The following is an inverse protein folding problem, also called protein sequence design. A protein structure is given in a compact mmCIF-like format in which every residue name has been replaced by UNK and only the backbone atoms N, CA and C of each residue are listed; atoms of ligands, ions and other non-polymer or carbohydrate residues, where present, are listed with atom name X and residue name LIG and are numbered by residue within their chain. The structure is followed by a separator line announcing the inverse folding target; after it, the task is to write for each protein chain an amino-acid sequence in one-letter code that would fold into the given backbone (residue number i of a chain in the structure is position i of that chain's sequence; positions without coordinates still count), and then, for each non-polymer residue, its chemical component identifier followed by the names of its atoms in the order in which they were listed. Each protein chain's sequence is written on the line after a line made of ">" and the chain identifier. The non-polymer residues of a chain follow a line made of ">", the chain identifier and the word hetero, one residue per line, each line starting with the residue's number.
data_IF_524416340644
#
_entry.id   IF_524416340644
#
_cell.length_a   1.000
_cell.length_b   1.000
_cell.length_c   1.000
_cell.angle_alpha   90.00
_cell.angle_beta   90.00
_cell.angle_gamma   90.00
#
_symmetry.space_group_name_H-M   'P 1'
#
loop_
_entity.id
_entity.type
_entity.pdbx_description
1 polymer ?
#
# COMPACT_ATOMS: atom_id res chain seq x y z
N UNK A 1 34.29 29.51 -6.63
CA UNK A 1 34.18 27.66 -6.58
C UNK A 1 33.36 27.40 -5.93
N UNK A 2 32.19 26.83 -5.92
CA UNK A 2 31.17 25.74 -5.28
C UNK A 2 31.98 24.63 -4.88
N UNK A 3 32.14 23.83 -3.51
CA UNK A 3 32.96 22.93 -3.59
C UNK A 3 31.85 21.64 -4.11
N UNK A 4 32.69 20.62 -4.00
CA UNK A 4 31.73 19.24 -5.18
C UNK A 4 31.14 18.65 -3.87
N UNK A 5 31.23 18.52 -2.41
CA UNK A 5 30.82 18.60 -1.08
C UNK A 5 29.63 19.71 -0.75
N UNK A 6 29.83 20.71 -1.35
CA UNK A 6 28.57 21.60 -1.39
C UNK A 6 27.47 21.39 -1.79
N UNK A 7 27.57 20.72 -3.09
CA UNK A 7 26.64 20.23 -4.10
C UNK A 7 26.09 19.13 -3.71
N UNK A 8 26.98 17.82 -3.51
CA UNK A 8 26.08 16.92 -2.49
C UNK A 8 25.76 16.82 -1.29
N UNK A 9 25.38 17.72 -0.95
CA UNK A 9 25.33 17.97 0.83
C UNK A 9 23.64 19.10 0.23
N UNK A 10 23.71 19.42 -0.63
CA UNK A 10 22.63 20.51 -1.02
C UNK A 10 21.88 19.33 -2.03
N UNK A 11 21.95 18.47 -2.77
CA UNK A 11 21.29 17.40 -3.82
C UNK A 11 20.53 16.23 -2.80
N UNK A 12 21.27 15.66 -1.43
CA UNK A 12 20.94 14.72 -1.08
C UNK A 12 20.32 15.56 0.03
N UNK A 13 20.28 16.81 0.62
CA UNK A 13 18.84 17.40 1.25
C UNK A 13 17.45 17.79 0.51
N UNK A 14 18.01 18.13 -0.95
CA UNK A 14 16.58 18.30 -1.87
C UNK A 14 16.02 16.95 -2.27
N UNK A 15 16.43 16.17 -2.15
CA UNK A 15 15.89 14.53 -2.10
C UNK A 15 15.11 14.20 -1.45
N UNK A 16 15.39 14.53 0.24
CA UNK A 16 15.29 13.78 1.26
C UNK A 16 14.11 14.77 1.43
N UNK A 17 13.86 16.00 0.76
CA UNK A 17 12.60 16.79 1.02
C UNK A 17 11.71 16.60 -0.33
N UNK A 18 12.03 15.71 -1.16
CA UNK A 18 11.26 15.43 -2.17
C UNK A 18 10.36 14.26 -2.01
N UNK A 19 11.07 13.09 -1.22
CA UNK A 19 11.08 11.93 -0.01
C UNK A 19 10.10 12.56 0.65
N UNK A 20 9.86 12.79 1.59
CA UNK A 20 8.93 13.55 2.68
C UNK A 20 7.83 14.48 1.83
N UNK A 21 7.61 14.90 1.05
CA UNK A 21 6.90 15.43 0.28
C UNK A 21 5.94 14.59 -0.16
N UNK A 22 6.65 13.43 -0.97
CA UNK A 22 5.81 12.60 -1.46
C UNK A 22 5.19 11.72 -0.55
N UNK A 23 5.81 10.74 0.42
CA UNK A 23 4.93 10.10 2.16
C UNK A 23 3.73 10.71 2.23
N UNK A 24 4.08 12.25 2.52
CA UNK A 24 2.90 13.20 3.37
C UNK A 24 1.86 13.32 2.27
N UNK A 25 2.14 13.66 0.47
CA UNK A 25 1.02 13.68 -0.14
C UNK A 25 0.04 12.32 -0.29
N UNK A 26 1.17 10.82 -0.02
CA UNK A 26 0.69 9.39 -0.31
C UNK A 26 -0.76 9.28 1.12
N UNK A 27 -0.16 9.37 2.24
CA UNK A 27 -0.81 9.17 3.71
C UNK A 27 -2.26 10.60 3.43
N UNK A 28 -1.89 11.79 3.38
CA UNK A 28 -3.27 12.31 3.14
C UNK A 28 -4.29 12.30 2.05
N UNK A 29 -3.89 11.45 0.69
CA UNK A 29 -4.44 11.44 -0.44
C UNK A 29 -5.20 9.94 0.41
N UNK A 30 -4.76 9.13 0.95
CA UNK A 30 -4.91 8.06 1.47
C UNK A 30 -6.01 7.59 2.52
N UNK A 31 -6.25 9.13 3.35
CA UNK A 31 -6.89 9.04 4.40
C UNK A 31 -8.96 9.38 4.09
N UNK A 32 -8.40 9.39 2.28
CA UNK A 32 -10.18 9.31 1.73
C UNK A 32 -10.83 8.07 1.43
N UNK A 33 -9.77 7.66 1.38
CA UNK A 33 -10.51 5.83 1.32
C UNK A 33 -11.11 5.26 2.49
N UNK A 34 -10.42 5.21 3.87
CA UNK A 34 -10.93 5.16 5.11
C UNK A 34 -12.67 5.57 5.29
N UNK A 35 -12.38 6.93 5.04
CA UNK A 35 -13.61 7.48 5.42
C UNK A 35 -14.52 7.68 4.66
N UNK A 36 -14.80 7.38 3.28
CA UNK A 36 -15.00 6.99 2.26
C UNK A 36 -16.16 5.79 2.55
N UNK A 37 -14.97 4.80 3.15
CA UNK A 37 -15.81 3.26 3.23
C UNK A 37 -15.75 3.13 4.95
N UNK A 38 -15.87 4.14 5.66
CA UNK A 38 -16.71 4.18 6.97
C UNK A 38 -18.17 4.33 6.51
N UNK A 39 -18.42 5.52 5.83
CA UNK A 39 -19.75 6.55 5.57
C UNK A 39 -19.97 5.33 4.59
N UNK A 40 -19.68 4.31 4.13
CA UNK A 40 -20.80 3.19 3.44
C UNK A 40 -21.08 2.32 4.22
N UNK A 41 -20.00 1.64 5.41
CA UNK A 41 -20.34 0.85 6.18
C UNK A 41 -21.54 1.42 6.91
N UNK A 42 -21.46 2.52 7.63
CA UNK A 42 -22.88 3.37 8.53
C UNK A 42 -24.03 3.38 7.17
N UNK A 43 -24.10 3.29 6.40
CA UNK A 43 -24.97 3.19 5.40
C UNK A 43 -25.74 2.61 5.28
N UNK A 44 -24.48 0.96 5.08
CA UNK A 44 -25.26 -0.53 4.57
C UNK A 44 -25.00 -1.03 5.11
N UNK A 45 -24.77 -1.32 6.93
CA UNK A 45 -24.39 -2.15 7.79
C UNK A 45 -23.61 -3.85 7.28
N UNK A 46 -22.98 -3.94 6.20
CA UNK A 46 -22.77 -5.02 6.00
C UNK A 46 -21.21 -5.64 6.57
N UNK A 47 -21.21 -6.56 6.60
CA UNK A 47 -20.08 -6.84 7.53
C UNK A 47 -18.55 -6.87 6.39
N UNK A 48 -19.18 -6.76 5.08
CA UNK A 48 -18.26 -7.13 4.05
C UNK A 48 -17.52 -5.40 4.22
N UNK A 49 -18.48 -4.49 3.94
CA UNK A 49 -17.92 -2.70 4.22
C UNK A 49 -17.21 -3.19 5.33
N UNK A 50 -17.70 -3.30 6.68
CA UNK A 50 -16.78 -3.46 7.47
C UNK A 50 -15.07 -3.83 7.81
N UNK A 51 -15.19 -4.87 6.82
CA UNK A 51 -13.83 -5.37 6.09
C UNK A 51 -13.18 -4.80 5.64
N UNK A 52 -13.55 -3.61 4.27
CA UNK A 52 -13.04 -3.04 3.43
C UNK A 52 -12.56 -1.93 4.45
N UNK A 53 -13.68 -1.05 5.19
CA UNK A 53 -12.97 0.00 6.18
C UNK A 53 -11.58 -0.48 6.88
N UNK A 54 -11.95 -1.42 7.87
CA UNK A 54 -10.87 -2.04 8.89
C UNK A 54 -9.50 -2.25 7.54
N UNK A 55 -9.21 -3.12 6.18
CA UNK A 55 -8.28 -3.00 5.47
C UNK A 55 -7.64 -1.46 4.84
N UNK A 56 -8.51 -0.39 4.72
CA UNK A 56 -8.42 0.52 4.75
C UNK A 56 -7.95 1.46 5.04
N UNK A 57 -8.24 1.27 6.95
CA UNK A 57 -7.32 1.61 7.71
C UNK A 57 -6.42 1.48 8.18
N UNK A 58 -5.90 0.55 8.05
CA UNK A 58 -4.99 -0.64 8.07
C UNK A 58 -3.64 0.05 7.34
N UNK A 59 -4.19 0.30 6.11
CA UNK A 59 -3.18 0.75 5.43
C UNK A 59 -2.83 2.14 5.18
N UNK A 60 -4.01 2.84 5.28
CA UNK A 60 -4.41 4.00 6.16
C UNK A 60 -2.77 4.56 7.31
N UNK A 61 -2.83 3.45 8.12
CA UNK A 61 -2.50 3.77 9.46
C UNK A 61 -1.20 3.64 9.12
N UNK A 62 -0.21 2.56 8.26
CA UNK A 62 0.88 1.97 7.66
C UNK A 62 1.70 3.17 7.12
N UNK A 63 0.76 3.99 6.10
CA UNK A 63 1.31 4.79 5.42
C UNK A 63 1.68 6.18 6.09
N UNK A 64 0.98 6.87 7.17
CA UNK A 64 1.38 8.01 8.08
C UNK A 64 2.29 7.52 9.05
N UNK A 65 2.24 5.81 9.58
CA UNK A 65 3.56 5.66 10.21
C UNK A 65 4.77 5.33 9.59
N UNK A 66 4.87 5.20 8.53
CA UNK A 66 5.98 5.28 7.39
C UNK A 66 6.34 6.76 7.43
N UNK A 67 5.51 7.62 7.49
CA UNK A 67 6.19 9.24 6.96
C UNK A 67 6.72 9.66 8.17
N UNK A 68 5.83 9.28 9.60
CA UNK A 68 6.33 9.68 10.79
C UNK A 68 7.86 9.15 11.38
N UNK A 69 8.47 7.83 10.63
CA UNK A 69 9.07 6.97 10.77
C UNK A 69 10.51 7.61 9.80
N UNK A 70 10.03 7.67 8.58
CA UNK A 70 11.16 8.94 7.64
C UNK A 70 11.43 10.07 8.27
N UNK A 71 10.49 11.31 8.83
CA UNK A 71 10.74 12.55 9.50
C UNK A 71 11.91 12.01 10.51
N UNK A 72 11.41 10.88 11.32
CA UNK A 72 12.33 10.41 12.64
C UNK A 72 14.13 10.36 11.85
N UNK A 73 13.89 8.91 11.42
CA UNK A 73 14.84 8.52 10.73
C UNK A 73 15.90 9.76 10.02
N UNK A 74 15.28 10.79 9.14
CA UNK A 74 16.43 12.00 9.25
C UNK A 74 16.61 12.56 9.87
N UNK A 75 16.18 12.54 11.13
CA UNK A 75 16.81 13.78 11.98
C UNK A 75 17.90 12.97 12.52
N UNK A 76 17.57 11.89 13.01
CA UNK A 76 18.64 10.92 13.40
C UNK A 76 19.94 10.69 12.92
N UNK A 77 19.71 10.75 11.07
CA UNK A 77 20.76 11.13 10.44
C UNK A 77 21.75 12.51 10.56
N UNK A 78 20.66 13.24 10.01
CA UNK A 78 21.10 14.52 10.52
C UNK A 78 22.17 15.18 11.86
N UNK A 79 21.77 14.55 12.76
CA UNK A 79 22.15 14.19 14.35
C UNK A 79 23.74 13.19 14.69
N UNK A 80 24.06 12.43 13.32
CA UNK A 80 25.21 11.23 13.13
C UNK A 80 25.02 9.82 14.22
N UNK A 81 23.57 9.67 14.07
CA UNK A 81 23.10 8.70 14.83
C UNK A 81 22.55 7.82 13.71
N UNK A 82 23.39 7.02 12.65
CA UNK A 82 23.21 6.24 11.60
C UNK A 82 22.52 5.26 12.30
N UNK A 83 22.93 4.78 13.16
CA UNK A 83 22.17 3.22 13.52
C UNK A 83 20.87 3.14 14.07
N UNK A 84 20.45 4.74 14.83
CA UNK A 84 19.13 4.61 15.02
C UNK A 84 18.21 5.16 13.75
N UNK A 85 18.84 5.33 12.74
CA UNK A 85 18.05 5.82 11.34
C UNK A 85 17.86 4.57 10.98
N UNK A 86 18.98 3.41 10.93
CA UNK A 86 18.82 2.31 10.08
C UNK A 86 17.55 1.46 10.75
N UNK A 87 17.50 1.29 12.47
CA UNK A 87 16.33 0.97 13.16
C UNK A 87 15.41 1.59 12.78
N UNK A 88 15.09 2.43 12.14
CA UNK A 88 13.55 3.48 12.16
C UNK A 88 12.99 2.75 10.88
N UNK A 89 14.16 2.79 9.68
CA UNK A 89 13.96 2.39 8.51
C UNK A 89 13.27 0.95 8.40
N UNK A 90 13.95 -0.37 9.21
CA UNK A 90 13.60 -1.09 9.60
C UNK A 90 12.48 -1.31 10.11
N UNK A 91 11.93 -0.43 11.14
CA UNK A 91 10.95 -0.53 11.68
C UNK A 91 9.76 0.04 11.05
N UNK A 92 9.59 0.31 10.00
CA UNK A 92 8.82 0.91 9.20
C UNK A 92 8.52 -0.07 8.12
N UNK A 93 9.49 -0.99 7.79
CA UNK A 93 9.69 -1.92 6.70
C UNK A 93 8.49 -3.49 7.42
N UNK A 94 9.03 -3.45 8.33
CA UNK A 94 8.22 -4.34 9.85
C UNK A 94 6.85 -3.78 9.38
N UNK A 95 6.59 -2.52 10.28
CA UNK A 95 5.04 -2.33 10.13
C UNK A 95 4.34 -2.68 8.74
N UNK A 96 5.34 -2.44 7.78
CA UNK A 96 4.11 -2.29 6.30
C UNK A 96 4.13 -3.82 5.98
N UNK A 97 5.28 -4.57 6.33
CA UNK A 97 5.04 -5.89 5.77
C UNK A 97 3.63 -6.80 7.29
N UNK A 98 3.73 -6.64 8.13
CA UNK A 98 2.79 -6.71 9.17
C UNK A 98 1.42 -6.47 8.75
N UNK A 99 1.22 -5.29 8.45
CA UNK A 99 -0.26 -4.67 7.92
C UNK A 99 -0.68 -5.00 6.78
N UNK A 100 0.45 -5.63 5.73
CA UNK A 100 0.37 -6.37 4.65
C UNK A 100 -0.48 -7.17 4.46
N UNK A 101 0.25 -8.66 5.82
CA UNK A 101 -0.56 -9.28 5.62
C UNK A 101 -1.94 -9.42 6.36
N UNK A 102 -1.92 -8.76 7.10
CA UNK A 102 -3.33 -8.49 8.38
C UNK A 102 -4.23 -8.14 6.83
N UNK A 103 -3.80 -7.38 5.97
CA UNK A 103 -5.34 -6.84 5.27
C UNK A 103 -5.32 -7.88 4.18
N UNK A 104 -4.70 -8.76 3.80
CA UNK A 104 -4.33 -10.02 3.05
C UNK A 104 -5.19 -11.30 3.47
N UNK A 105 -4.86 -11.48 5.20
CA UNK A 105 -6.43 -12.15 5.39
C UNK A 105 -7.55 -11.90 6.08
N UNK A 106 -7.61 -10.25 5.99
CA UNK A 106 -9.22 -9.55 5.70
C UNK A 106 -9.92 -9.59 4.62
N UNK A 107 -9.12 -9.82 3.55
CA UNK A 107 -9.39 -9.86 2.10
C UNK A 107 -10.18 -11.22 2.06
N UNK A 108 -8.76 -12.62 2.16
CA UNK A 108 -9.56 -13.75 2.42
C UNK A 108 -10.14 -14.27 2.83
N UNK A 109 -10.66 -13.55 3.63
CA UNK A 109 -12.24 -13.70 4.65
C UNK A 109 -13.03 -13.77 3.70
N UNK A 110 -13.31 -12.10 3.09
CA UNK A 110 -14.30 -11.55 2.95
C UNK A 110 -14.50 -12.84 2.09
N UNK A 111 -13.67 -13.40 0.83
CA UNK A 111 -13.66 -13.97 -0.27
C UNK A 111 -13.89 -15.10 0.08
N UNK A 112 -13.65 -15.89 1.34
CA UNK A 112 -14.03 -16.92 1.78
C UNK A 112 -15.83 -16.84 2.27
N UNK A 113 -16.17 -15.90 2.60
CA UNK A 113 -17.64 -15.81 2.95
C UNK A 113 -18.53 -15.79 1.73
N UNK A 114 -18.01 -14.52 0.48
CA UNK A 114 -18.83 -14.42 -0.15
C UNK A 114 -19.11 -15.69 -1.19
N UNK A 115 -17.98 -16.77 -1.27
CA UNK A 115 -17.72 -18.43 -1.60
C UNK A 115 -19.37 -18.94 -1.07
N UNK A 116 -18.63 -18.60 0.39
CA UNK A 116 -19.73 -20.11 1.26
C UNK A 116 -21.14 -19.42 0.91
N UNK A 117 -21.62 -18.38 0.83
CA UNK A 117 -22.68 -17.52 1.13
C UNK A 117 -23.60 -17.19 -0.20
N UNK A 118 -22.41 -17.42 -1.47
CA UNK A 118 -22.87 -17.44 -3.26
C UNK A 118 -23.75 -15.18 -2.76
N UNK A 119 -22.77 -14.80 -2.04
CA UNK A 119 -23.35 -13.24 -2.41
C UNK A 119 -23.54 -13.00 -3.28
N UNK A 120 -24.38 -11.77 -4.00
CA UNK A 120 -24.01 -11.33 -5.24
C UNK A 120 -23.03 -10.62 -5.31
N UNK A 121 -22.38 -9.69 -6.30
CA UNK A 121 -21.11 -8.91 -6.14
C UNK A 121 -22.38 -7.39 -5.48
N UNK A 122 -21.35 -6.19 -4.64
CA UNK A 122 -22.22 -5.23 -4.84
C UNK A 122 -22.40 -4.56 -5.69
N UNK A 123 -22.06 -3.13 -5.58
CA UNK A 123 -22.29 -2.19 -6.26
C UNK A 123 -21.42 -2.01 -7.48
N UNK A 124 -21.46 -2.58 -8.46
CA UNK A 124 -20.87 -2.78 -9.74
C UNK A 124 -20.18 -1.65 -10.28
N UNK A 125 -20.52 -0.30 -10.92
CA UNK A 125 -20.67 0.74 -11.34
C UNK A 125 -19.73 1.58 -10.73
N UNK A 126 -20.16 1.73 -9.51
CA UNK A 126 -19.24 2.52 -7.72
C UNK A 126 -17.79 1.88 -7.77
N UNK A 127 -18.11 0.49 -7.95
CA UNK A 127 -16.93 -0.27 -7.67
C UNK A 127 -16.05 0.00 -8.90
N UNK A 128 -16.19 -0.04 -10.07
CA UNK A 128 -15.64 0.17 -10.95
C UNK A 128 -15.14 1.41 -11.28
N UNK A 129 -15.37 2.37 -10.86
CA UNK A 129 -14.76 3.88 -10.73
C UNK A 129 -13.76 4.55 -9.57
N UNK A 130 -14.11 3.60 -8.60
CA UNK A 130 -13.12 3.36 -7.46
C UNK A 130 -12.01 2.96 -7.52
N UNK A 131 -11.92 1.53 -8.56
CA UNK A 131 -11.03 0.90 -9.08
C UNK A 131 -10.18 1.65 -10.28
N UNK A 132 -11.05 1.95 -10.96
CA UNK A 132 -10.30 3.06 -11.77
C UNK A 132 -9.64 3.93 -11.09
N UNK A 133 -10.21 4.72 -10.74
CA UNK A 133 -9.24 6.01 -9.75
C UNK A 133 -7.67 5.13 -8.83
N UNK A 134 -8.39 4.22 -8.27
CA UNK A 134 -7.26 3.68 -6.99
C UNK A 134 -6.37 2.95 -8.10
N UNK A 135 -6.57 2.66 -9.20
CA UNK A 135 -5.33 2.28 -10.04
C UNK A 135 -4.60 3.15 -10.70
N UNK A 136 -5.32 4.64 -11.16
CA UNK A 136 -4.51 5.94 -11.34
C UNK A 136 -3.26 6.37 -10.07
N UNK A 137 -4.23 6.30 -9.09
CA UNK A 137 -3.67 6.87 -7.45
C UNK A 137 -3.06 6.18 -7.34
N UNK A 138 -2.75 4.66 -7.15
CA UNK A 138 -1.32 3.82 -6.76
C UNK A 138 -0.50 3.41 -7.75
N UNK A 139 -0.96 3.61 -9.06
CA UNK A 139 0.22 3.86 -10.17
C UNK A 139 0.79 4.89 -9.99
N UNK A 140 0.48 5.82 -10.23
CA UNK A 140 1.30 7.21 -9.75
C UNK A 140 2.36 6.90 -8.64
N UNK A 141 1.84 6.58 -7.45
CA UNK A 141 2.46 6.59 -6.38
C UNK A 141 3.73 5.51 -6.69
N UNK A 142 2.95 4.50 -6.55
CA UNK A 142 4.23 3.28 -7.37
C UNK A 142 5.07 3.98 -8.04
N UNK A 143 4.96 4.44 -9.66
CA UNK A 143 6.10 5.18 -10.23
C UNK A 143 6.66 5.86 -9.87
N UNK A 144 6.37 7.15 -8.94
CA UNK A 144 7.29 8.01 -8.05
C UNK A 144 7.94 7.76 -7.18
N UNK A 145 7.35 6.39 -6.12
CA UNK A 145 8.70 6.03 -5.26
C UNK A 145 9.38 5.19 -6.00
N UNK A 146 9.03 4.46 -7.25
CA UNK A 146 9.91 3.57 -7.83
C UNK A 146 11.42 4.28 -8.29
N UNK A 147 10.84 6.04 -8.24
CA UNK A 147 11.88 6.47 -9.58
C UNK A 147 12.69 7.39 -8.52
N UNK A 148 12.39 7.23 -7.58
CA UNK A 148 12.91 8.28 -6.46
C UNK A 148 13.43 7.01 -5.32
N UNK A 149 13.56 6.03 -5.23
CA UNK A 149 14.50 4.75 -4.90
C UNK A 149 15.43 4.89 -5.65
N UNK A 150 15.23 4.66 -7.00
CA UNK A 150 16.40 4.95 -7.97
C UNK A 150 17.39 5.43 -8.03
N UNK A 151 17.00 7.28 -7.95
CA UNK A 151 17.68 7.75 -7.87
C UNK A 151 18.76 8.09 -6.14
N UNK A 152 18.22 7.44 -5.35
CA UNK A 152 18.53 7.81 -3.80
C UNK A 152 17.84 6.67 -3.27
N UNK A 153 19.04 6.03 -3.10
CA UNK A 153 18.18 4.52 -2.00
C UNK A 153 17.97 5.08 -0.71
N UNK A 154 16.53 4.15 -0.43
CA UNK A 154 16.07 4.14 0.80
C UNK A 154 14.95 2.75 0.78
N UNK A 155 15.61 2.27 2.66
CA UNK A 155 14.54 1.05 2.90
C UNK A 155 13.31 1.30 2.49
N UNK A 156 12.74 2.56 3.19
CA UNK A 156 11.20 2.79 3.26
C UNK A 156 10.54 3.08 1.92
N UNK A 157 11.42 3.77 0.92
CA UNK A 157 11.02 3.88 -0.33
C UNK A 157 10.78 2.95 -1.08
N UNK A 158 11.98 1.82 -0.95
CA UNK A 158 11.98 0.36 -1.12
C UNK A 158 10.75 0.33 -1.37
N UNK A 159 10.11 -0.07 0.23
CA UNK A 159 8.58 -0.88 0.84
C UNK A 159 8.07 0.15 0.43
N UNK A 160 8.17 0.94 0.18
CA UNK A 160 6.78 2.17 -0.31
C UNK A 160 6.44 1.67 -1.97
N UNK A 161 7.22 1.51 -2.82
CA UNK A 161 6.91 1.40 -3.83
C UNK A 161 6.13 -0.01 -4.65
N UNK A 162 6.91 -1.06 -3.79
CA UNK A 162 6.14 -2.10 -3.67
C UNK A 162 5.02 -2.56 -2.77
N UNK A 163 4.45 -1.41 -1.92
CA UNK A 163 3.51 -1.72 -1.48
C UNK A 163 2.62 -1.18 -2.47
N UNK A 164 2.85 0.01 -2.96
CA UNK A 164 1.62 0.64 -4.16
C UNK A 164 1.53 -0.16 -5.50
N UNK A 165 2.65 -1.02 -5.70
CA UNK A 165 2.84 -2.12 -6.69
C UNK A 165 1.44 -3.25 -6.72
N UNK A 166 1.87 -3.61 -5.37
CA UNK A 166 0.85 -4.62 -4.84
C UNK A 166 -0.54 -4.19 -4.96
N UNK A 167 -0.98 -2.55 -4.57
CA UNK A 167 -2.26 -2.02 -4.73
C UNK A 167 -2.81 -2.12 -5.95
N UNK A 168 -2.20 -1.33 -6.71
CA UNK A 168 -2.06 -0.95 -8.27
C UNK A 168 -2.45 -2.42 -8.59
N UNK A 169 -1.69 -3.53 -8.93
CA UNK A 169 -2.69 -4.51 -8.96
C UNK A 169 -3.70 -5.27 -8.36
N UNK A 170 -3.76 -4.55 -7.29
CA UNK A 170 -5.26 -5.55 -6.61
C UNK A 170 -6.38 -4.50 -7.61
N UNK A 171 -6.10 -3.24 -7.66
CA UNK A 171 -6.84 -2.23 -8.32
C UNK A 171 -7.37 -3.01 -9.32
N UNK A 172 -6.50 -3.39 -10.59
CA UNK A 172 -6.62 -3.87 -12.26
C UNK A 172 -7.38 -5.23 -11.70
N UNK A 173 -6.78 -6.09 -10.85
CA UNK A 173 -7.95 -7.06 -10.61
C UNK A 173 -9.05 -7.57 -10.74
N UNK A 174 -8.89 -6.39 -9.49
CA UNK A 174 -10.83 -6.10 -8.92
C UNK A 174 -11.52 -5.50 -10.34
N UNK A 175 -10.80 -4.92 -11.30
CA UNK A 175 -11.46 -3.68 -12.52
C UNK A 175 -11.75 -5.05 -13.24
N UNK A 176 -11.04 -5.86 -13.43
CA UNK A 176 -11.27 -6.98 -14.68
C UNK A 176 -12.37 -8.06 -13.64
N UNK A 177 -12.61 -8.58 -12.31
CA UNK A 177 -13.54 -8.93 -12.08
C UNK A 177 -14.86 -8.09 -11.86
N UNK A 178 -15.14 -6.67 -11.60
CA UNK A 178 -15.91 -6.16 -11.37
C UNK A 178 -16.55 -6.22 -13.11
N UNK A 179 -15.54 -5.61 -14.34
CA UNK A 179 -16.08 -5.99 -15.45
C UNK A 179 -16.71 -7.29 -15.99
N UNK A 180 -16.16 -8.81 -15.31
CA UNK A 180 -16.62 -10.23 -15.90
C UNK A 180 -18.29 -10.40 -15.33
N UNK A 181 -18.15 -9.31 -14.19
CA UNK A 181 -19.86 -9.47 -13.62
C UNK A 181 -20.62 -8.69 -14.11
N UNK A 182 -20.45 -6.87 -14.41
CA UNK A 182 -21.08 -6.67 -15.02
C UNK A 182 -21.74 -6.82 -16.81
N UNK A 183 -20.76 -7.34 -17.51
CA UNK A 183 -20.91 -8.38 -18.83
C UNK A 183 -21.74 -8.82 -18.31
N UNK A 184 -21.71 -9.97 -17.53
CA UNK A 184 -21.92 -11.54 -17.45
C UNK A 184 -21.48 -12.46 -17.87
N UNK A 185 -20.04 -12.47 -18.17
CA UNK A 185 -19.19 -13.34 -19.04
C UNK A 185 -19.32 -14.66 -18.85
N UNK A 186 -19.37 -14.92 -17.71
CA UNK A 186 -19.52 -16.24 -17.38
C UNK A 186 -20.76 -16.59 -17.05
N UNK A 187 -21.77 -16.01 -17.40
CA UNK A 187 -23.47 -16.51 -17.22
C UNK A 187 -23.76 -16.56 -16.02
N UNK A 188 -24.67 -18.08 -15.64
CA UNK A 188 -24.55 -18.16 -13.87
C UNK A 188 -23.29 -17.74 -12.86
N UNK A 189 -22.32 -18.07 -13.23
CA UNK A 189 -21.43 -18.24 -12.62
C UNK A 189 -20.11 -16.72 -12.48
N UNK A 190 -20.56 -15.91 -13.12
CA UNK A 190 -20.28 -14.35 -12.82
C UNK A 190 -20.19 -13.78 -11.63
N UNK A 191 -20.69 -14.32 -10.79
CA UNK A 191 -20.23 -13.75 -8.68
C UNK A 191 -19.27 -14.49 -8.56
N UNK A 192 -18.20 -15.87 -9.19
CA UNK A 192 -17.00 -16.28 -9.29
C UNK A 192 -16.24 -15.65 -9.23
N UNK A 193 -16.35 -14.64 -10.18
CA UNK A 193 -15.09 -13.55 -10.40
C UNK A 193 -14.51 -13.14 -9.41
N UNK A 194 -15.44 -12.42 -8.78
CA UNK A 194 -14.58 -11.09 -7.42
C UNK A 194 -14.09 -11.93 -6.77
N UNK A 195 -14.76 -13.22 -5.87
CA UNK A 195 -13.75 -14.08 -4.95
C UNK A 195 -12.82 -14.57 -5.72
N UNK A 196 -12.70 -15.11 -6.78
CA UNK A 196 -11.20 -15.48 -7.32
C UNK A 196 -10.08 -14.72 -7.54
N UNK A 197 -10.78 -13.45 -8.18
CA UNK A 197 -9.90 -12.50 -7.98
C UNK A 197 -9.36 -11.69 -7.01
N UNK A 198 -10.24 -11.52 -5.86
CA UNK A 198 -9.53 -11.72 -4.01
C UNK A 198 -8.69 -12.46 -3.78
N UNK A 199 -8.38 -13.62 -4.20
CA UNK A 199 -7.67 -14.56 -3.95
C UNK A 199 -6.15 -14.61 -4.31
N UNK A 200 -6.24 -14.09 -5.77
CA UNK A 200 -5.07 -13.82 -6.33
C UNK A 200 -4.77 -12.57 -6.18
N UNK A 201 -5.17 -11.49 -5.71
CA UNK A 201 -5.01 -10.41 -5.37
C UNK A 201 -4.40 -10.42 -3.83
N UNK A 202 -4.77 -11.37 -3.11
CA UNK A 202 -4.69 -12.01 -1.69
C UNK A 202 -2.83 -12.61 -2.23
N UNK A 203 -2.45 -13.74 -2.78
CA UNK A 203 -1.37 -14.03 -3.42
C UNK A 203 -0.18 -13.08 -3.66
N UNK A 204 -0.90 -11.66 -4.10
CA UNK A 204 0.42 -10.73 -4.32
C UNK A 204 0.47 -9.79 -3.43
N UNK A 205 -0.57 -9.46 -2.66
CA UNK A 205 -0.29 -9.21 -1.70
C UNK A 205 0.55 -9.87 -0.78
N UNK A 206 0.96 -10.54 -0.26
CA UNK A 206 1.49 -11.74 0.45
C UNK A 206 2.92 -11.92 0.14
N UNK A 207 2.81 -12.36 -1.38
CA UNK A 207 4.36 -11.97 -2.37
C UNK A 207 4.69 -10.68 -1.82
N UNK A 208 4.82 -9.38 -1.72
CA UNK A 208 4.86 -8.09 -1.99
C UNK A 208 4.99 -8.03 -0.12
N UNK A 209 4.38 -8.34 0.87
CA UNK A 209 4.62 -8.40 2.03
C UNK A 209 6.24 -9.16 2.50
N UNK A 210 6.43 -10.69 2.23
CA UNK A 210 7.13 -11.40 2.51
C UNK A 210 8.38 -10.90 1.85
N UNK A 211 8.72 -9.82 0.46
CA UNK A 211 10.20 -9.37 0.01
C UNK A 211 10.26 -8.10 0.72
N UNK A 212 9.22 -7.42 1.51
CA UNK A 212 9.70 -6.38 2.53
C UNK A 212 10.06 -6.81 3.59
N UNK A 213 9.92 -7.90 4.15
CA UNK A 213 10.08 -8.60 5.92
C UNK A 213 11.44 -9.00 5.20
N UNK A 214 11.37 -10.31 4.30
CA UNK A 214 12.94 -10.46 4.01
C UNK A 214 13.94 -9.36 3.83
N UNK A 215 13.68 -8.54 2.94
CA UNK A 215 14.81 -7.41 2.47
C UNK A 215 14.93 -6.85 3.82
N UNK A 216 14.28 -6.36 4.92
CA UNK A 216 14.11 -5.84 5.50
C UNK A 216 15.36 -7.03 6.77
N UNK A 217 14.90 -8.12 7.12
CA UNK A 217 15.90 -8.91 7.96
C UNK A 217 17.23 -8.91 7.11
N UNK A 218 17.42 -9.02 6.09
CA UNK A 218 18.92 -9.75 5.28
C UNK A 218 19.84 -8.36 5.91
N UNK A 219 19.20 -7.12 5.83
CA UNK A 219 19.92 -5.93 5.93
C UNK A 219 20.26 -5.83 7.37
N UNK A 220 19.54 -6.39 8.76
CA UNK A 220 20.14 -6.74 10.03
C UNK A 220 21.36 -7.25 10.47
N UNK A 221 21.92 -8.07 9.84
CA UNK A 221 23.25 -9.01 10.05
C UNK A 221 24.63 -7.61 10.39
N UNK A 222 24.45 -6.14 10.27
CA UNK A 222 25.06 -5.14 10.73
C UNK A 222 24.92 -4.63 11.84
N UNK A 223 23.67 -5.13 12.66
CA UNK A 223 22.74 -4.30 14.01
C UNK A 223 23.05 -5.20 15.00
N UNK A 224 23.68 -6.73 14.98
CA UNK A 224 23.71 -7.50 16.15
C UNK A 224 25.07 -7.58 15.97
#
# INVERSE_FOLDING_TARGET
>A
MVSIKDLMEKTDKKESVRKEKLLRAAWMVSFLAPLSTFIAYYLGETPVLLAIFLRRTNEFMALFLAWVIYIKSCQAEVSGQSEESDKLEFLSGMIMGVVMIISGLIILYSAINQLINQEPPGWLIPGIFISVAGMFVNGFFWYKNYNLNKSSYSLIMDNQWKFYRAKTLMDIVVLISLVITFYDLLGERSWLSDPIGAIIVVGFIWFSAVQILYNGIKKRPELI
#
